data_IF_219663146501
#
_entry.id   IF_219663146501
#
_cell.length_a   1.000
_cell.length_b   1.000
_cell.length_c   1.000
_cell.angle_alpha   90.00
_cell.angle_beta   90.00
_cell.angle_gamma   90.00
#
_symmetry.space_group_name_H-M   'P 1'
#
loop_
_entity.id
_entity.type
_entity.pdbx_description
1 polymer ?
#
# COMPACT_ATOMS: atom_id res chain seq x y z
N UNK A 1 -3.00 12.13 19.76
CA UNK A 1 -1.98 13.14 19.01
C UNK A 1 -1.00 13.13 18.13
N UNK A 2 -0.47 12.21 18.32
CA UNK A 2 0.83 11.92 17.74
C UNK A 2 0.08 10.66 15.97
N UNK A 3 -0.68 10.02 16.12
CA UNK A 3 -0.87 9.08 15.31
C UNK A 3 -1.80 10.24 14.12
N UNK A 4 -2.29 11.52 14.41
CA UNK A 4 -3.19 12.27 13.19
C UNK A 4 -1.65 13.02 12.65
N UNK A 5 -1.06 13.40 13.24
CA UNK A 5 0.36 14.05 13.09
C UNK A 5 1.03 13.65 12.11
N UNK A 6 1.31 12.22 12.18
CA UNK A 6 1.73 11.03 11.31
C UNK A 6 1.08 10.76 9.89
N UNK A 7 0.02 10.59 10.31
CA UNK A 7 -1.46 10.72 9.51
C UNK A 7 -1.44 12.06 8.18
N UNK A 8 -1.02 13.25 8.78
CA UNK A 8 -0.95 14.56 8.00
C UNK A 8 0.61 14.63 7.10
N UNK A 9 1.59 14.18 7.72
CA UNK A 9 3.22 14.19 7.41
C UNK A 9 3.07 13.46 6.05
N UNK A 10 2.18 11.66 6.27
CA UNK A 10 2.21 10.57 5.14
C UNK A 10 1.29 11.37 4.11
N UNK A 11 0.41 12.20 3.98
CA UNK A 11 -0.60 12.41 3.14
C UNK A 11 0.14 13.92 2.68
N UNK A 12 0.75 14.77 2.91
CA UNK A 12 1.45 16.22 2.45
C UNK A 12 2.40 16.03 1.34
N UNK A 13 3.62 14.75 2.51
CA UNK A 13 4.78 14.42 1.21
C UNK A 13 4.45 13.50 0.44
N UNK A 14 3.30 11.96 0.05
CA UNK A 14 2.98 12.23 -1.19
C UNK A 14 2.23 12.93 -1.86
N UNK A 15 1.76 14.13 -1.42
CA UNK A 15 0.86 15.34 -2.18
C UNK A 15 2.53 15.56 -3.30
N UNK A 16 3.89 16.15 -1.89
CA UNK A 16 4.34 16.74 -2.99
C UNK A 16 5.38 16.29 -3.92
N UNK A 17 5.06 14.43 -4.05
CA UNK A 17 5.42 13.71 -4.87
C UNK A 17 4.73 13.71 -6.12
N UNK A 18 3.99 14.43 -6.30
CA UNK A 18 2.98 14.78 -7.56
C UNK A 18 3.27 16.05 -8.40
N UNK A 19 4.47 16.53 -7.57
CA UNK A 19 5.37 17.85 -8.69
C UNK A 19 6.23 17.08 -9.63
N UNK A 20 6.00 17.76 -10.99
CA UNK A 20 6.84 16.64 -12.11
C UNK A 20 8.19 17.59 -12.45
N UNK A 21 8.22 18.59 -11.44
CA UNK A 21 10.08 19.20 -11.50
C UNK A 21 11.11 18.63 -10.31
N UNK A 22 9.82 17.70 -9.69
CA UNK A 22 11.30 16.86 -8.33
C UNK A 22 12.88 15.94 -8.95
N UNK A 23 13.76 16.87 -8.78
CA UNK A 23 14.73 15.69 -8.97
C UNK A 23 14.94 14.48 -8.44
N UNK A 24 15.51 13.75 -8.46
CA UNK A 24 15.15 12.17 -8.79
C UNK A 24 15.65 12.00 -7.07
N UNK A 25 16.50 12.33 -6.19
CA UNK A 25 16.69 12.35 -4.81
C UNK A 25 15.84 13.31 -3.94
N UNK A 26 15.09 14.34 -4.31
CA UNK A 26 13.94 14.67 -3.39
C UNK A 26 12.68 13.60 -3.45
N UNK A 27 12.38 13.30 -4.25
CA UNK A 27 11.62 11.91 -4.90
C UNK A 27 12.22 11.14 -3.80
N UNK A 28 12.86 10.46 -3.57
CA UNK A 28 13.01 9.47 -2.50
C UNK A 28 13.26 10.27 -1.25
N UNK A 29 13.82 11.03 -0.59
CA UNK A 29 14.13 11.50 0.56
C UNK A 29 12.61 11.73 0.84
N UNK A 30 11.56 12.38 -0.11
CA UNK A 30 9.94 12.33 0.55
C UNK A 30 9.62 11.03 0.06
N UNK A 31 9.42 10.13 -0.47
CA UNK A 31 9.22 8.72 -0.30
C UNK A 31 9.85 7.86 1.36
N UNK A 32 11.16 8.15 1.32
CA UNK A 32 11.54 7.56 2.60
C UNK A 32 10.75 8.16 3.94
N UNK A 33 10.46 9.46 3.63
CA UNK A 33 9.59 10.07 5.17
C UNK A 33 8.33 9.87 5.14
N UNK A 34 7.77 9.79 4.15
CA UNK A 34 6.44 9.01 4.04
C UNK A 34 6.25 7.54 4.47
N UNK A 35 6.98 6.68 4.00
CA UNK A 35 7.35 5.76 4.68
C UNK A 35 7.52 4.94 5.72
N UNK A 36 8.01 5.79 6.70
CA UNK A 36 8.60 5.99 7.85
C UNK A 36 7.36 6.53 8.69
N UNK A 37 6.46 7.82 8.12
CA UNK A 37 5.29 8.09 9.05
C UNK A 37 4.17 6.98 8.80
N UNK A 38 4.21 5.96 7.54
CA UNK A 38 3.52 4.75 7.71
C UNK A 38 3.93 3.74 8.34
N UNK A 39 4.93 3.51 8.38
CA UNK A 39 5.28 2.19 9.23
C UNK A 39 4.85 2.42 10.85
N UNK A 40 5.24 3.86 10.76
CA UNK A 40 4.41 4.20 12.70
C UNK A 40 3.44 4.68 12.84
N UNK A 41 2.14 4.87 11.63
CA UNK A 41 0.93 4.93 12.78
C UNK A 41 0.23 3.44 12.22
N UNK A 42 0.85 2.40 11.21
CA UNK A 42 0.48 1.26 11.15
C UNK A 42 0.79 0.06 12.15
N UNK A 43 2.10 0.63 12.52
CA UNK A 43 2.15 -0.31 13.65
C UNK A 43 1.42 -0.09 14.64
N UNK A 44 0.77 1.35 15.36
CA UNK A 44 -0.10 1.58 16.41
C UNK A 44 -1.37 1.12 16.46
N UNK A 45 -1.80 1.35 15.01
CA UNK A 45 -3.39 0.94 14.47
C UNK A 45 -3.38 -0.99 15.26
N UNK A 46 -2.48 -1.34 14.81
CA UNK A 46 -2.31 -3.33 14.71
C UNK A 46 -2.38 -3.51 16.22
N UNK A 47 -1.62 -2.51 17.19
CA UNK A 47 -1.30 -2.67 18.47
C UNK A 47 -2.45 -2.49 19.10
N UNK A 48 -3.70 -1.65 18.37
CA UNK A 48 -4.55 -0.90 19.22
C UNK A 48 -5.68 -2.10 18.88
N UNK A 49 -6.02 -2.44 18.05
CA UNK A 49 -6.82 -3.61 17.61
C UNK A 49 -6.55 -4.85 18.65
N UNK A 50 -5.34 -5.13 18.77
CA UNK A 50 -4.92 -6.37 19.79
C UNK A 50 -5.37 -5.43 21.58
N UNK A 51 -5.77 -4.62 21.63
CA UNK A 51 -6.13 -3.92 23.34
C UNK A 51 -7.58 -3.96 23.32
N UNK A 52 -8.41 -3.69 22.34
CA UNK A 52 -9.73 -4.24 22.28
C UNK A 52 -10.43 -5.21 22.63
N UNK A 53 -9.99 -6.48 22.28
CA UNK A 53 -10.18 -7.85 22.47
C UNK A 53 -9.25 -8.44 23.54
N UNK A 54 -9.90 -9.14 24.62
CA UNK A 54 -9.59 -10.64 25.64
C UNK A 54 -8.38 -10.74 24.77
N UNK A 55 -7.27 -11.39 25.22
CA UNK A 55 -6.08 -11.94 25.26
C UNK A 55 -5.94 -12.86 24.25
N UNK A 56 -7.61 -14.19 24.50
CA UNK A 56 -7.80 -15.45 23.86
C UNK A 56 -7.99 -15.22 22.47
N UNK A 57 -8.44 -14.09 22.06
CA UNK A 57 -9.27 -13.77 20.43
C UNK A 57 -8.33 -12.64 20.30
N UNK A 58 -7.27 -12.01 20.39
CA UNK A 58 -6.11 -11.01 19.67
C UNK A 58 -5.78 -11.59 18.51
N UNK A 59 -5.83 -13.11 18.08
CA UNK A 59 -5.38 -13.83 16.98
C UNK A 59 -6.06 -13.59 16.16
N UNK A 60 -7.67 -14.01 16.45
CA UNK A 60 -8.68 -13.44 15.56
C UNK A 60 -8.73 -11.80 14.94
N UNK A 61 -8.82 -11.24 15.85
CA UNK A 61 -8.94 -9.37 15.60
C UNK A 61 -8.11 -9.47 14.92
N UNK A 62 -6.36 -9.45 14.97
CA UNK A 62 -5.74 -9.21 14.44
C UNK A 62 -5.61 -9.69 12.51
N UNK A 63 -6.27 -10.63 12.49
CA UNK A 63 -6.25 -11.91 11.43
C UNK A 63 -7.76 -11.36 10.55
N UNK A 64 -8.88 -10.35 11.05
CA UNK A 64 -9.68 -10.34 10.72
C UNK A 64 -9.37 -8.60 10.00
N UNK A 65 -8.54 -7.83 10.86
CA UNK A 65 -7.99 -6.66 10.62
C UNK A 65 -7.03 -6.44 9.04
N UNK A 66 -6.10 -7.70 9.00
CA UNK A 66 -5.53 -7.80 8.23
C UNK A 66 -5.81 -8.45 6.92
N UNK A 67 -7.32 -8.90 6.89
CA UNK A 67 -7.66 -9.63 5.50
C UNK A 67 -8.99 -8.62 5.16
N UNK A 68 -8.87 -7.43 5.79
CA UNK A 68 -9.89 -6.25 5.36
C UNK A 68 -8.68 -5.45 4.81
N UNK A 69 -7.20 -5.41 5.38
CA UNK A 69 -6.44 -4.78 4.55
C UNK A 69 -5.90 -5.35 2.85
N UNK A 70 -5.86 -6.50 2.68
CA UNK A 70 -5.36 -7.25 1.79
C UNK A 70 -6.40 -7.15 0.81
N UNK A 71 -7.88 -7.25 1.50
CA UNK A 71 -9.25 -6.82 0.15
C UNK A 71 -8.73 -5.45 -0.19
N UNK A 72 -8.97 -4.52 0.73
CA UNK A 72 -8.93 -3.21 0.13
C UNK A 72 -7.04 -2.98 -0.71
N UNK A 73 -6.36 -3.43 -0.51
CA UNK A 73 -4.82 -2.93 -1.26
C UNK A 73 -5.18 -3.98 -2.60
N UNK A 74 -5.75 -5.11 -3.03
CA UNK A 74 -6.16 -5.71 -4.11
C UNK A 74 -7.02 -4.69 -5.02
N UNK A 75 -8.41 -3.95 -4.05
CA UNK A 75 -9.26 -3.13 -5.11
C UNK A 75 -7.99 -1.83 -5.15
N UNK A 76 -7.51 -1.33 -4.13
CA UNK A 76 -6.64 -0.22 -4.79
C UNK A 76 -5.74 -0.23 -6.09
N UNK A 77 -4.77 -1.38 -5.85
CA UNK A 77 -4.36 -1.91 -7.05
C UNK A 77 -4.67 -1.68 -8.12
N UNK A 78 -5.78 -3.05 -8.32
CA UNK A 78 -6.35 -2.96 -9.21
C UNK A 78 -6.91 -1.72 -9.91
N UNK A 79 -7.63 -0.67 -9.42
CA UNK A 79 -7.47 1.13 -9.58
C UNK A 79 -6.14 1.30 -10.19
N UNK A 80 -5.22 1.40 -9.37
CA UNK A 80 -3.77 1.83 -9.70
C UNK A 80 -3.47 1.65 -11.28
N UNK A 81 -3.27 0.12 -11.44
CA UNK A 81 -3.14 -0.34 -12.72
C UNK A 81 -3.90 0.28 -13.96
N UNK A 82 -5.35 -0.48 -13.58
CA UNK A 82 -6.43 0.11 -14.61
C UNK A 82 -6.22 1.36 -15.17
N UNK A 83 -6.15 2.61 -13.91
CA UNK A 83 -5.97 4.45 -14.20
C UNK A 83 -4.32 4.50 -14.97
N UNK A 84 -3.76 4.10 -14.72
CA UNK A 84 -2.08 3.60 -14.93
C UNK A 84 -2.36 3.41 -16.70
N UNK A 85 -2.68 2.64 -17.05
CA UNK A 85 -2.65 2.47 -18.19
C UNK A 85 -3.59 2.73 -19.28
N UNK A 86 -4.92 3.33 -19.06
CA UNK A 86 -5.56 3.95 -19.32
C UNK A 86 -4.83 5.27 -19.85
N UNK A 87 -3.86 5.80 -18.44
CA UNK A 87 -3.53 7.43 -18.72
C UNK A 87 -2.39 7.18 -19.73
N UNK A 88 -1.56 6.40 -19.54
CA UNK A 88 -0.34 6.06 -20.50
C UNK A 88 -0.84 5.95 -22.19
N UNK A 89 -1.67 5.08 -22.83
CA UNK A 89 -2.29 4.89 -23.54
C UNK A 89 -2.51 6.27 -23.95
N UNK A 90 -3.31 7.36 -23.47
CA UNK A 90 -3.89 8.55 -23.59
C UNK A 90 -2.76 9.13 -23.87
N UNK A 91 -1.74 9.48 -23.34
CA UNK A 91 -0.83 10.13 -22.91
C UNK A 91 0.31 9.74 -24.28
N UNK A 92 0.52 8.10 -24.38
CA UNK A 92 1.27 8.17 -25.53
C UNK A 92 1.23 8.66 -26.73
N UNK A 93 -0.31 8.04 -27.05
CA UNK A 93 -0.70 8.99 -28.43
C UNK A 93 -0.94 10.56 -28.38
N UNK A 94 -0.84 11.31 -27.22
CA UNK A 94 -0.86 12.84 -27.29
C UNK A 94 0.15 13.35 -27.67
N UNK A 95 1.49 12.84 -26.63
CA UNK A 95 3.12 13.52 -26.65
C UNK A 95 4.22 12.66 -27.48
N UNK A 96 3.80 11.18 -27.13
CA UNK A 96 4.54 10.77 -28.65
C UNK A 96 4.81 10.57 -29.69
N UNK A 97 3.51 10.05 -30.18
CA UNK A 97 2.99 10.28 -32.18
C UNK A 97 3.49 12.19 -32.54
N UNK A 98 2.49 12.72 -31.48
CA UNK A 98 3.33 14.20 -32.01
C UNK A 98 4.62 15.08 -32.15
N UNK A 99 5.17 14.01 -31.54
CA UNK A 99 6.69 14.21 -31.24
C UNK A 99 7.51 14.18 -32.58
N UNK A 100 7.14 12.58 -32.38
CA UNK A 100 7.63 11.59 -33.90
C UNK A 100 7.20 12.69 -35.05
N UNK A 101 5.80 13.00 -35.40
CA UNK A 101 5.02 13.50 -36.59
C UNK A 101 5.60 14.73 -37.08
N UNK A 102 6.00 14.86 -36.18
CA UNK A 102 7.17 16.50 -35.88
C UNK A 102 8.49 17.09 -36.42
N UNK A 103 9.05 14.83 -36.61
CA UNK A 103 9.97 14.93 -37.37
C UNK A 103 10.05 14.50 -38.83
N UNK A 104 8.93 14.72 -39.54
CA UNK A 104 8.71 14.64 -40.46
C UNK A 104 8.70 12.79 -41.21
N UNK A 105 8.35 11.96 -39.71
CA UNK A 105 8.34 10.71 -40.31
C UNK A 105 7.17 10.43 -40.76
N UNK A 106 7.42 9.57 -41.69
CA UNK A 106 5.79 8.61 -42.15
C UNK A 106 5.26 7.99 -40.77
N UNK A 107 3.52 8.27 -40.92
CA UNK A 107 2.24 7.96 -40.11
C UNK A 107 2.83 5.85 -39.77
N UNK A 108 3.31 5.41 -40.63
CA UNK A 108 3.65 3.77 -40.50
C UNK A 108 5.02 4.06 -39.53
N UNK A 109 5.40 4.60 -39.75
CA UNK A 109 7.67 4.46 -38.69
C UNK A 109 6.87 5.15 -37.59
N UNK A 110 5.88 5.79 -37.32
CA UNK A 110 5.42 6.47 -36.49
C UNK A 110 4.87 5.92 -35.24
N UNK A 111 3.95 4.84 -35.63
CA UNK A 111 3.51 3.72 -34.95
C UNK A 111 3.98 2.57 -34.59
N UNK A 112 5.02 2.49 -35.22
CA UNK A 112 6.21 1.13 -35.10
C UNK A 112 6.68 1.54 -34.32
N UNK A 113 8.06 2.91 -34.41
CA UNK A 113 8.75 3.35 -33.11
C UNK A 113 7.90 3.41 -32.21
N UNK A 114 6.82 4.22 -31.80
CA UNK A 114 5.86 4.15 -30.64
C UNK A 114 5.78 3.08 -30.04
N UNK A 115 5.57 1.79 -30.61
CA UNK A 115 5.33 0.08 -29.85
C UNK A 115 6.44 -0.09 -29.42
N UNK A 116 7.53 0.68 -30.13
CA UNK A 116 8.88 0.06 -29.54
C UNK A 116 9.52 0.31 -28.65
N UNK A 117 9.71 2.02 -28.52
CA UNK A 117 9.66 2.99 -27.24
C UNK A 117 9.03 2.44 -26.36
N UNK A 118 7.55 2.10 -26.49
CA UNK A 118 6.90 1.97 -25.34
C UNK A 118 7.40 0.65 -24.61
N UNK A 119 7.61 -0.31 -25.58
CA UNK A 119 7.65 -2.20 -25.08
C UNK A 119 9.35 -1.74 -24.21
N UNK A 120 10.42 -0.40 -24.29
CA UNK A 120 11.66 -0.73 -23.72
C UNK A 120 12.72 -1.47 -24.75
N UNK A 121 12.50 -2.30 -25.87
CA UNK A 121 12.91 -3.02 -26.82
C UNK A 121 14.33 -2.50 -27.82
N UNK A 122 15.35 -2.28 -27.19
CA UNK A 122 16.59 -1.38 -28.02
C UNK A 122 16.00 -2.03 -29.16
N UNK A 123 16.30 -3.88 -29.52
CA UNK A 123 16.48 -4.31 -31.04
C UNK A 123 15.13 -4.03 -31.99
N UNK A 124 14.20 -3.84 -31.31
CA UNK A 124 12.82 -3.48 -31.61
C UNK A 124 12.58 -2.12 -32.50
N UNK A 125 13.37 -0.75 -31.64
CA UNK A 125 13.74 0.54 -31.98
C UNK A 125 14.81 0.80 -33.66
N UNK A 126 15.54 -0.53 -33.14
CA UNK A 126 17.03 -0.56 -34.47
C UNK A 126 16.47 -1.01 -35.64
N UNK A 127 15.07 -1.99 -35.35
CA UNK A 127 14.36 -2.48 -37.14
C UNK A 127 13.71 -1.34 -37.36
N UNK A 128 13.39 -0.33 -36.67
CA UNK A 128 12.48 0.52 -37.85
C UNK A 128 13.04 1.58 -38.80
N UNK A 129 14.43 1.68 -38.60
CA UNK A 129 15.08 2.31 -39.16
C UNK A 129 14.97 3.91 -39.09
N UNK A 130 14.20 4.36 -38.05
CA UNK A 130 14.48 5.74 -37.53
C UNK A 130 15.61 6.44 -37.68
N UNK A 131 15.17 7.53 -37.99
CA UNK A 131 16.77 9.22 -38.00
C UNK A 131 16.28 9.07 -36.42
N UNK A 132 17.70 9.03 -36.03
CA UNK A 132 18.27 9.50 -34.51
C UNK A 132 17.52 10.69 -33.76
N UNK A 133 17.29 11.53 -34.70
CA UNK A 133 16.12 12.44 -34.16
C UNK A 133 14.87 12.19 -33.60
N UNK A 134 14.03 11.53 -34.37
CA UNK A 134 13.11 10.79 -34.24
C UNK A 134 13.42 9.84 -32.52
N UNK A 135 13.86 8.85 -32.50
CA UNK A 135 14.12 8.05 -31.62
C UNK A 135 14.82 9.13 -30.23
N UNK A 136 15.17 9.83 -30.14
CA UNK A 136 15.70 11.02 -29.12
C UNK A 136 14.07 11.77 -28.90
N UNK A 137 13.37 12.25 -29.97
CA UNK A 137 12.16 12.86 -29.56
C UNK A 137 11.51 12.07 -28.97
N UNK A 138 10.84 11.00 -29.43
CA UNK A 138 9.96 9.98 -29.21
C UNK A 138 10.21 9.75 -27.68
N UNK A 139 11.69 9.16 -27.16
CA UNK A 139 12.19 9.14 -26.16
C UNK A 139 12.00 9.74 -25.11
N UNK A 140 12.33 11.12 -25.30
CA UNK A 140 12.01 12.25 -24.45
C UNK A 140 10.63 12.97 -24.09
N UNK A 141 9.52 12.44 -25.26
CA UNK A 141 8.16 12.95 -25.35
C UNK A 141 8.01 11.56 -24.55
N UNK A 142 8.25 10.24 -24.52
CA UNK A 142 7.86 9.12 -23.46
C UNK A 142 8.28 9.36 -21.89
N UNK A 143 9.40 9.75 -21.90
CA UNK A 143 9.62 10.03 -20.13
C UNK A 143 8.48 11.57 -19.73
N UNK A 144 8.27 12.46 -20.95
CA UNK A 144 7.13 13.14 -20.56
C UNK A 144 5.94 12.95 -20.11
N UNK A 145 5.49 11.62 -21.24
CA UNK A 145 4.29 10.93 -20.78
C UNK A 145 4.03 10.46 -19.79
N UNK A 146 5.33 9.75 -19.10
CA UNK A 146 5.47 8.96 -17.82
C UNK A 146 5.28 9.72 -16.27
N UNK A 147 5.91 10.67 -16.43
CA UNK A 147 6.02 11.84 -15.60
C UNK A 147 4.52 11.91 -15.42
N UNK A 148 3.55 12.45 -16.47
CA UNK A 148 2.90 13.38 -16.52
C UNK A 148 1.58 12.08 -15.92
N UNK A 149 1.76 10.69 -16.09
CA UNK A 149 0.84 9.63 -15.85
C UNK A 149 1.30 9.46 -14.74
N UNK A 150 2.08 9.54 -14.09
CA UNK A 150 2.74 9.06 -12.46
C UNK A 150 2.20 10.21 -11.73
N UNK A 151 2.08 11.47 -12.05
CA UNK A 151 0.69 12.78 -11.45
C UNK A 151 -0.20 12.55 -11.03
N UNK A 152 -0.67 11.63 -12.06
CA UNK A 152 -2.14 11.30 -11.74
C UNK A 152 -2.08 10.34 -10.99
N UNK A 153 -1.19 9.71 -10.71
CA UNK A 153 -1.78 8.36 -9.38
C UNK A 153 -1.10 9.17 -8.23
N UNK A 154 -0.06 9.92 -8.03
CA UNK A 154 -0.19 10.58 -6.56
C UNK A 154 -1.36 11.62 -6.35
N UNK A 155 -1.84 11.79 -7.42
CA UNK A 155 -3.17 12.54 -6.62
C UNK A 155 -4.18 11.45 -6.30
N UNK A 156 -4.51 10.46 -6.85
CA UNK A 156 -5.06 9.31 -6.38
C UNK A 156 -4.25 8.67 -5.17
N UNK A 157 -3.15 8.79 -4.78
CA UNK A 157 -2.71 8.27 -3.13
C UNK A 157 -2.88 9.87 -2.30
N UNK A 158 -2.98 11.10 -2.53
CA UNK A 158 -3.52 12.32 -2.44
C UNK A 158 -4.99 11.98 -1.50
N UNK A 159 -5.54 11.30 -2.57
CA UNK A 159 -7.46 11.62 -1.96
C UNK A 159 -7.21 10.46 -0.83
N UNK A 160 -6.77 9.03 -0.66
CA UNK A 160 -6.75 8.14 0.21
C UNK A 160 -5.87 8.52 1.12
N UNK A 161 -4.57 9.13 0.94
CA UNK A 161 -3.99 9.66 2.51
C UNK A 161 -5.02 11.06 3.09
N UNK A 162 -5.62 11.44 2.72
CA UNK A 162 -7.01 12.63 3.45
C UNK A 162 -8.15 11.93 3.71
N UNK A 163 -8.62 10.80 2.88
CA UNK A 163 -9.93 9.70 3.60
C UNK A 163 -9.04 9.41 4.68
N UNK A 164 -7.83 8.96 5.11
CA UNK A 164 -6.84 8.05 6.00
C UNK A 164 -6.75 9.23 7.27
N UNK A 165 -6.50 10.49 6.69
CA UNK A 165 -6.47 11.35 7.94
C UNK A 165 -7.75 12.35 8.69
N UNK A 166 -9.03 12.34 8.16
CA UNK A 166 -10.15 12.12 8.47
C UNK A 166 -10.30 10.92 9.09
N UNK A 167 -9.96 10.18 8.96
CA UNK A 167 -10.37 8.31 9.75
C UNK A 167 -9.56 8.46 11.03
N UNK A 168 -8.21 9.07 10.75
CA UNK A 168 -7.65 9.17 12.15
C UNK A 168 -8.00 10.13 12.95
N UNK A 169 -8.69 11.44 12.72
CA UNK A 169 -9.31 12.15 13.68
C UNK A 169 -10.06 11.54 14.43
N UNK A 170 -11.34 10.32 14.13
CA UNK A 170 -12.19 9.66 14.60
C UNK A 170 -11.62 8.75 15.31
N UNK A 171 -10.16 8.44 14.91
CA UNK A 171 -9.74 7.32 16.12
C UNK A 171 -9.23 7.83 17.32
N UNK A 172 -9.68 9.17 17.65
CA UNK A 172 -8.74 10.09 18.41
C UNK A 172 -8.17 9.26 20.13
N UNK A 173 -7.34 9.23 20.42
CA UNK A 173 -6.22 9.08 21.62
C UNK A 173 -7.15 8.66 22.81
N UNK A 174 -8.45 9.07 23.60
CA UNK A 174 -9.40 8.85 24.20
C UNK A 174 -9.57 6.96 24.42
N UNK A 175 -10.24 6.34 23.40
CA UNK A 175 -10.03 4.92 23.25
C UNK A 175 -9.36 4.10 23.79
N UNK A 176 -7.85 4.24 23.11
CA UNK A 176 -6.49 3.44 23.09
C UNK A 176 -6.19 4.01 24.74
N UNK A 177 -6.04 4.51 25.04
CA UNK A 177 -5.81 5.32 26.17
C UNK A 177 -6.51 4.88 27.26
N UNK A 178 -7.86 4.52 27.29
CA UNK A 178 -8.85 4.23 28.32
C UNK A 178 -8.64 2.50 28.39
N UNK A 179 -8.17 2.04 27.40
CA UNK A 179 -7.81 0.77 27.42
C UNK A 179 -6.41 -0.13 27.49
N UNK A 180 -5.60 0.58 28.04
CA UNK A 180 -4.13 0.61 28.62
C UNK A 180 -4.09 -0.11 30.44
N UNK A 181 -4.45 -1.28 30.35
CA UNK A 181 -4.82 -1.75 31.46
C UNK A 181 -3.03 -1.98 32.20
N UNK A 182 -3.33 -2.03 33.33
CA UNK A 182 -1.77 -2.21 34.25
C UNK A 182 -1.55 -3.61 34.72
N UNK A 183 -3.02 -4.54 34.55
CA UNK A 183 -2.52 -5.40 34.79
C UNK A 183 -2.17 -6.57 33.87
N UNK A 184 -1.44 -7.53 34.18
CA UNK A 184 -0.77 -8.81 33.56
C UNK A 184 -1.74 -9.74 33.32
N UNK A 185 -2.09 -10.42 32.74
CA UNK A 185 -2.97 -11.89 32.99
C UNK A 185 -1.61 -12.60 32.69
N UNK A 186 -1.49 -13.47 33.67
CA UNK A 186 -0.84 -14.86 34.23
C UNK A 186 -2.10 -16.17 34.16
N UNK A 187 -1.32 -16.98 33.13
CA UNK A 187 -1.55 -17.58 32.65
C UNK A 187 -1.47 -18.90 34.54
N UNK A 188 -2.35 -18.85 35.49
CA UNK A 188 -1.41 -19.99 36.82
C UNK A 188 -1.24 -21.14 36.07
N UNK A 189 -0.03 -21.55 36.02
CA UNK A 189 0.66 -22.46 35.73
C UNK A 189 -0.19 -23.57 36.87
N UNK A 190 -0.69 -24.61 36.93
CA UNK A 190 -0.93 -25.77 37.51
C UNK A 190 -2.31 -26.06 38.09
N UNK A 191 -3.24 -25.17 37.35
CA UNK A 191 -4.86 -25.27 37.78
C UNK A 191 -5.62 -26.69 37.08
N UNK A 192 -4.59 -27.76 36.78
CA UNK A 192 -5.04 -28.68 35.51
C UNK A 192 -4.64 -30.10 36.53
N UNK A 193 -3.90 -30.13 37.97
CA UNK A 193 -3.66 -31.04 38.23
C UNK A 193 -4.42 -32.16 39.67
N UNK A 194 -5.07 -30.91 40.17
CA UNK A 194 -5.70 -31.28 41.31
C UNK A 194 -7.16 -32.09 40.91
N UNK A 195 -7.72 -31.52 39.67
CA UNK A 195 -9.09 -32.04 39.91
C UNK A 195 -9.16 -33.83 39.61
N UNK A 196 -7.97 -34.48 39.32
CA UNK A 196 -7.54 -35.54 38.67
C UNK A 196 -7.36 -36.22 40.18
N UNK A 197 -7.45 -36.22 40.82
CA UNK A 197 -6.93 -37.23 41.75
C UNK A 197 -8.00 -37.49 42.83
N UNK A 198 -9.24 -36.55 43.03
CA UNK A 198 -10.64 -36.92 43.26
C UNK A 198 -11.60 -37.72 42.61
N UNK A 199 -11.17 -38.17 41.67
CA UNK A 199 -12.22 -38.58 41.19
C UNK A 199 -11.63 -40.46 40.60
N UNK A 200 -10.35 -40.74 41.31
CA UNK A 200 -10.47 -42.13 41.26
C UNK A 200 -10.41 -43.05 42.81
N UNK A 201 -10.68 -42.09 44.16
CA UNK A 201 -10.91 -42.31 45.02
C UNK A 201 -12.60 -42.77 45.42
N UNK A 202 -13.74 -42.50 44.37
CA UNK A 202 -14.77 -42.48 44.64
C UNK A 202 -15.09 -44.01 43.51
N UNK A 203 -14.81 -45.39 43.88
CA UNK A 203 -15.52 -46.48 43.14
C UNK A 203 -15.77 -47.64 44.12
N UNK A 204 -17.08 -47.56 43.77
CA UNK A 204 -17.59 -48.42 45.41
C UNK A 204 -17.51 -50.08 45.21
N UNK A 205 -16.50 -50.50 46.37
CA UNK A 205 -16.86 -52.43 46.70
C UNK A 205 -17.83 -52.60 47.18
N UNK A 206 -18.63 -52.59 46.33
CA UNK A 206 -20.34 -53.77 47.00
C UNK A 206 -19.90 -55.26 46.45
N UNK A 207 -20.34 -56.35 47.40
CA UNK A 207 -20.34 -57.70 47.15
C UNK A 207 -19.11 -58.44 48.07
N UNK A 208 -19.39 -58.90 49.10
CA UNK A 208 -20.32 -59.82 49.17
C UNK A 208 -20.45 -59.58 50.96
N UNK A 209 -21.56 -60.88 51.54
CA UNK A 209 -21.62 -61.77 52.22
C UNK A 209 -22.37 -62.01 53.99
N UNK A 210 -23.89 -62.42 53.59
CA UNK A 210 -24.70 -62.92 54.93
C UNK A 210 -25.64 -62.27 55.17
#
# INVERSE_FOLDING_TARGET
>A
MELVACCIIFTAFIGAMADPNLTLAKVTIFGMIALTAQGIFESRCVAAASLEVDQKDVGQSNGAQMSFRTVITAVASAIFVTTLNNTLTKNVHKYVVLAIAKTGASAAITEALTLAIASGNATAIAETHASPAAIQAGSAAMQHALVKSYQLLYYIGLAFGLAITIAAFFLSSQLIQSRLTSEIPRRLQDVGKEHQSDSEVASPTSHDEK
#
